data_IF_089615590326
#
_entry.id   IF_089615590326
#
_cell.length_a   1.000
_cell.length_b   1.000
_cell.length_c   1.000
_cell.angle_alpha   90.00
_cell.angle_beta   90.00
_cell.angle_gamma   90.00
#
_symmetry.space_group_name_H-M   'P 1'
#
loop_
_entity.id
_entity.type
_entity.pdbx_description
1 polymer ?
#
# COMPACT_ATOMS: atom_id res chain seq x y z
N UNK A 1 -25.36 22.70 -5.02
CA UNK A 1 -25.23 21.71 -5.93
C UNK A 1 -24.18 20.66 -4.78
N UNK A 2 -24.95 19.85 -3.72
CA UNK A 2 -24.12 19.57 -3.31
C UNK A 2 -23.18 18.15 -3.71
N UNK A 3 -22.18 18.57 -3.72
CA UNK A 3 -20.86 17.06 -3.92
C UNK A 3 -20.76 17.02 -3.44
N UNK A 4 -21.43 15.42 -3.43
CA UNK A 4 -21.33 14.20 -2.80
C UNK A 4 -19.79 14.18 -2.11
N UNK A 5 -19.72 14.49 -1.18
CA UNK A 5 -18.39 14.68 -0.14
C UNK A 5 -17.85 12.26 -0.30
N UNK A 6 -17.77 12.07 -1.46
CA UNK A 6 -17.28 10.54 -1.45
C UNK A 6 -16.49 10.43 -0.50
N UNK A 7 -16.53 9.67 0.85
CA UNK A 7 -15.79 9.46 1.78
C UNK A 7 -14.70 8.49 1.92
N UNK A 8 -13.43 9.44 1.44
CA UNK A 8 -12.24 8.41 1.09
C UNK A 8 -12.24 7.26 2.17
N UNK A 9 -12.12 6.31 2.25
CA UNK A 9 -11.79 5.19 2.77
C UNK A 9 -10.75 5.62 3.85
N UNK A 10 -11.05 5.08 5.62
CA UNK A 10 -10.14 6.23 6.33
C UNK A 10 -8.78 4.58 6.03
N UNK A 11 -7.70 4.59 6.93
CA UNK A 11 -5.62 4.50 6.17
C UNK A 11 -6.21 3.25 6.19
N UNK A 12 -6.91 2.39 7.61
CA UNK A 12 -6.93 1.22 7.79
C UNK A 12 -7.69 0.20 6.87
N UNK A 13 -9.00 1.07 6.65
CA UNK A 13 -9.45 0.19 5.64
C UNK A 13 -9.00 0.05 4.25
N UNK A 14 -7.63 0.97 3.81
CA UNK A 14 -7.11 1.02 2.57
C UNK A 14 -6.18 0.21 2.77
N UNK A 15 -5.28 -0.26 4.01
CA UNK A 15 -4.03 -1.42 4.63
C UNK A 15 -5.17 -2.00 4.14
N UNK A 16 -5.82 -2.97 4.77
CA UNK A 16 -6.87 -4.08 4.53
C UNK A 16 -7.21 -4.55 2.88
N UNK A 17 -7.48 -3.46 2.52
CA UNK A 17 -7.27 -3.88 0.73
C UNK A 17 -6.05 -4.05 0.45
N UNK A 18 -5.10 -3.24 0.63
CA UNK A 18 -3.70 -3.29 -0.16
C UNK A 18 -3.42 -5.21 0.17
N UNK A 19 -3.13 -5.12 1.50
CA UNK A 19 -2.68 -6.71 2.05
C UNK A 19 -3.76 -7.47 1.04
N UNK A 20 -5.15 -7.60 1.27
CA UNK A 20 -5.33 -9.14 0.45
C UNK A 20 -5.26 -8.86 -0.48
N UNK A 21 -5.34 -7.85 -1.46
CA UNK A 21 -4.80 -7.62 -2.97
C UNK A 21 -3.36 -8.48 -2.77
N UNK A 22 -2.26 -7.85 -2.23
CA UNK A 22 -0.67 -7.93 -2.23
C UNK A 22 -0.63 -9.81 -1.80
N UNK A 23 -1.39 -10.59 -0.89
CA UNK A 23 -1.79 -11.30 -0.70
C UNK A 23 -2.16 -12.50 -1.87
N UNK A 24 -2.71 -11.97 -2.68
CA UNK A 24 -3.14 -13.24 -3.64
C UNK A 24 -2.18 -13.15 -4.80
N UNK A 25 -0.96 -12.88 -4.61
CA UNK A 25 0.91 -13.10 -5.22
C UNK A 25 1.31 -14.10 -4.24
N UNK A 26 1.17 -13.76 -2.82
CA UNK A 26 1.92 -14.83 -1.84
C UNK A 26 1.29 -16.28 -2.50
N UNK A 27 -0.46 -16.35 -2.61
CA UNK A 27 -1.07 -17.41 -2.43
C UNK A 27 -0.50 -18.34 -4.22
N UNK A 28 -0.79 -17.31 -5.28
CA UNK A 28 -0.65 -18.05 -6.36
C UNK A 28 0.61 -18.25 -7.31
N UNK A 29 2.04 -17.51 -6.69
CA UNK A 29 3.26 -18.03 -6.79
C UNK A 29 3.38 -19.39 -6.57
N UNK A 30 4.29 -20.41 -7.48
CA UNK A 30 4.68 -21.78 -7.00
C UNK A 30 5.49 -21.49 -6.11
N UNK A 31 6.59 -20.78 -7.01
CA UNK A 31 8.36 -21.14 -5.89
C UNK A 31 7.76 -20.39 -5.13
N UNK A 32 9.18 -20.95 -3.59
CA UNK A 32 8.71 -20.41 -2.44
C UNK A 32 9.93 -19.07 -2.68
N UNK A 33 10.83 -19.16 -3.28
CA UNK A 33 11.67 -17.35 -3.22
C UNK A 33 11.02 -16.72 -4.18
N UNK A 34 9.59 -16.59 -4.54
CA UNK A 34 8.87 -15.90 -5.53
C UNK A 34 8.59 -15.52 -4.49
N UNK A 35 7.64 -16.07 -3.39
CA UNK A 35 6.53 -15.84 -2.53
C UNK A 35 7.20 -15.15 -1.31
N UNK A 36 8.93 -15.50 -1.25
CA UNK A 36 9.56 -14.54 -0.28
C UNK A 36 9.72 -13.40 -0.81
N UNK A 37 10.32 -12.90 -2.02
CA UNK A 37 10.13 -11.63 -2.48
C UNK A 37 8.95 -10.91 -2.89
N UNK A 38 7.75 -11.05 -2.68
CA UNK A 38 6.56 -10.97 -2.62
C UNK A 38 5.91 -10.41 -0.86
N UNK A 39 6.32 -11.10 0.21
CA UNK A 39 6.50 -10.79 1.50
C UNK A 39 7.36 -9.28 1.81
N UNK A 40 9.09 -9.78 1.34
CA UNK A 40 9.62 -8.68 1.45
C UNK A 40 9.34 -7.33 1.20
N UNK A 41 8.54 -7.24 -0.17
CA UNK A 41 7.81 -6.04 -0.82
C UNK A 41 6.55 -5.69 0.17
N UNK A 42 5.76 -6.45 0.31
CA UNK A 42 4.40 -6.38 1.22
C UNK A 42 5.01 -5.72 2.67
N UNK A 43 6.41 -6.46 3.28
CA UNK A 43 6.66 -5.62 4.40
C UNK A 43 7.65 -4.32 4.36
N UNK A 44 8.46 -3.82 2.78
CA UNK A 44 8.73 -2.88 2.73
C UNK A 44 7.51 -1.46 2.56
N UNK A 45 6.83 -2.14 2.19
CA UNK A 45 5.48 -0.97 1.61
C UNK A 45 4.55 -1.00 3.16
N UNK A 46 4.33 -1.77 4.19
CA UNK A 46 4.26 -1.08 5.44
C UNK A 46 5.13 -0.36 6.03
N UNK A 47 6.56 -0.21 6.00
CA UNK A 47 8.00 0.47 6.52
C UNK A 47 7.42 1.83 6.19
N UNK A 48 7.22 1.85 4.64
CA UNK A 48 7.07 2.91 4.11
C UNK A 48 5.80 3.63 4.50
N UNK A 49 4.63 2.97 4.97
CA UNK A 49 3.16 3.55 5.33
C UNK A 49 3.54 4.20 7.10
N UNK A 50 4.67 3.25 7.69
CA UNK A 50 4.77 4.02 9.16
C UNK A 50 5.88 5.15 9.13
N UNK A 51 7.28 5.13 8.32
CA UNK A 51 7.59 6.43 7.65
C UNK A 51 6.55 7.31 7.59
N UNK A 52 5.83 7.22 6.42
CA UNK A 52 4.93 8.43 5.79
C UNK A 52 4.14 8.92 7.39
N UNK A 53 3.42 7.96 7.77
CA UNK A 53 2.81 8.55 9.32
C UNK A 53 3.56 9.39 10.20
N UNK A 54 4.62 8.52 10.41
CA UNK A 54 5.74 9.39 11.27
C UNK A 54 6.07 11.23 10.57
N UNK A 55 7.12 10.92 9.37
CA UNK A 55 6.85 12.16 8.88
C UNK A 55 5.88 13.47 8.90
N UNK A 56 4.67 12.89 8.62
CA UNK A 56 3.17 13.27 8.43
C UNK A 56 2.90 14.26 9.43
N UNK A 57 3.33 13.58 10.52
CA UNK A 57 2.85 13.86 11.98
C UNK A 57 4.49 15.09 12.30
N UNK A 58 5.21 14.56 12.19
CA UNK A 58 6.70 15.46 12.91
C UNK A 58 6.33 16.55 12.05
N UNK A 59 6.13 17.04 10.67
CA UNK A 59 6.03 17.88 9.52
C UNK A 59 5.06 18.92 10.44
N UNK A 60 3.80 18.28 11.18
CA UNK A 60 2.50 18.98 11.53
C UNK A 60 2.03 18.80 10.49
N UNK A 61 1.40 18.36 9.59
CA UNK A 61 0.37 18.24 8.46
C UNK A 61 -0.91 17.44 9.25
N UNK A 62 -1.81 18.24 8.64
CA UNK A 62 -3.14 17.54 9.22
C UNK A 62 -4.01 17.17 8.30
N UNK A 63 -5.22 16.37 8.12
CA UNK A 63 -6.42 15.99 7.40
C UNK A 63 -6.17 15.40 6.10
N UNK A 64 -6.77 16.25 4.89
CA UNK A 64 -6.45 15.23 3.38
C UNK A 64 -5.19 15.63 2.92
N UNK A 65 -3.98 15.89 3.60
CA UNK A 65 -3.03 15.87 3.20
C UNK A 65 -2.39 14.94 3.47
N UNK A 66 -2.34 14.50 5.13
CA UNK A 66 -1.89 12.78 5.61
C UNK A 66 -2.80 12.07 4.81
N UNK A 67 -4.07 12.42 4.85
CA UNK A 67 -4.60 11.30 4.20
C UNK A 67 -4.17 10.39 2.38
N UNK A 68 -3.91 11.78 1.88
CA UNK A 68 -3.47 10.85 0.76
C UNK A 68 -2.06 10.76 0.95
N UNK A 69 -0.97 11.21 1.58
CA UNK A 69 0.22 10.74 1.66
C UNK A 69 0.23 9.43 2.03
N UNK A 70 -0.26 9.21 3.36
CA UNK A 70 -0.60 7.45 3.52
C UNK A 70 -0.93 6.53 2.10
N UNK A 71 -2.11 7.03 1.50
CA UNK A 71 -2.46 6.35 0.20
C UNK A 71 -1.92 6.47 -0.41
N UNK A 72 -0.85 7.08 -1.13
CA UNK A 72 0.37 7.07 -1.57
C UNK A 72 1.38 6.31 -1.14
N UNK A 73 1.84 6.21 0.01
CA UNK A 73 2.33 5.42 0.51
C UNK A 73 2.28 3.65 0.35
N UNK A 74 1.17 3.80 0.91
CA UNK A 74 0.43 2.32 0.95
C UNK A 74 0.39 1.65 -1.30
N UNK A 75 0.38 2.98 -2.09
CA UNK A 75 0.13 2.34 -3.23
C UNK A 75 1.04 2.71 -4.14
N UNK A 76 2.24 3.50 -3.61
CA UNK A 76 3.10 3.99 -4.82
C UNK A 76 3.70 2.70 -5.88
N UNK A 77 3.46 1.48 -5.33
CA UNK A 77 4.55 0.40 -5.84
C UNK A 77 3.60 -1.34 -6.18
N UNK A 78 2.06 -0.43 -5.99
CA UNK A 78 1.06 -1.54 -5.96
C UNK A 78 1.43 -2.30 -7.45
N UNK A 79 1.79 -1.49 -8.73
CA UNK A 79 1.99 -2.43 -10.12
C UNK A 79 3.11 -3.40 -9.63
N UNK A 80 3.95 -3.12 -8.58
CA UNK A 80 4.93 -3.83 -9.11
C UNK A 80 4.88 -5.37 -8.62
N UNK A 81 3.75 -6.19 -8.28
CA UNK A 81 3.36 -6.91 -7.51
C UNK A 81 2.98 -7.92 -9.00
N UNK A 82 1.99 -7.44 -9.72
CA UNK A 82 1.59 -7.97 -11.44
C UNK A 82 2.91 -7.86 -12.25
N UNK A 83 3.64 -6.88 -12.39
CA UNK A 83 4.94 -6.87 -12.94
C UNK A 83 5.92 -7.83 -12.53
N UNK A 84 6.30 -8.24 -10.98
CA UNK A 84 6.65 -9.51 -10.67
C UNK A 84 6.26 -10.45 -10.93
N UNK A 85 4.89 -10.86 -11.28
CA UNK A 85 4.24 -12.28 -11.61
C UNK A 85 4.29 -12.48 -12.94
N UNK A 86 4.36 -11.47 -14.05
CA UNK A 86 4.89 -11.74 -15.35
C UNK A 86 5.77 -11.41 -15.52
N UNK A 87 6.84 -10.97 -15.28
CA UNK A 87 8.29 -10.41 -15.77
C UNK A 87 9.33 -11.05 -15.07
N UNK A 88 8.79 -11.29 -13.21
CA UNK A 88 9.99 -12.10 -12.12
C UNK A 88 11.11 -10.76 -12.09
N UNK A 89 10.89 -9.57 -12.58
CA UNK A 89 11.67 -8.09 -13.23
C UNK A 89 10.95 -7.19 -11.91
#
# INVERSE_FOLDING_TARGET
MDAETETVPGIEHLKARFESYARLFVRSLVSEADRENVKLKIDHTLRVLAEAKFVTEAAGFRGRTVELALAGALFHDVGRFEQYAVFKT
#
